data_IF_286404172061
#
_entry.id   IF_286404172061
#
_cell.length_a   1.000
_cell.length_b   1.000
_cell.length_c   1.000
_cell.angle_alpha   90.00
_cell.angle_beta   90.00
_cell.angle_gamma   90.00
#
_symmetry.space_group_name_H-M   'P 1'
#
loop_
_entity.id
_entity.type
_entity.pdbx_description
1 polymer ?
#
# COMPACT_ATOMS: atom_id res chain seq x y z
N UNK A 1 19.39 7.86 6.21
CA UNK A 1 18.07 8.80 6.83
C UNK A 1 16.82 8.00 5.99
N UNK A 2 15.35 8.65 6.28
CA UNK A 2 14.79 8.57 5.69
C UNK A 2 14.61 9.56 4.55
N UNK A 3 14.91 8.83 2.91
CA UNK A 3 14.96 9.89 2.13
C UNK A 3 13.86 10.94 1.64
N UNK A 4 12.95 10.78 2.02
CA UNK A 4 11.51 10.71 1.88
C UNK A 4 11.14 12.89 2.85
N UNK A 5 11.92 12.60 3.57
CA UNK A 5 11.84 14.15 4.45
C UNK A 5 13.23 14.44 4.40
N UNK A 6 14.08 14.13 3.78
CA UNK A 6 15.71 14.10 3.99
C UNK A 6 15.68 15.54 3.15
N UNK A 7 15.92 17.08 3.32
CA UNK A 7 16.46 18.20 2.52
C UNK A 7 17.55 17.77 1.60
N UNK A 8 17.53 17.72 0.32
CA UNK A 8 18.38 17.84 -0.82
C UNK A 8 19.54 18.80 -0.64
N UNK A 9 20.79 18.73 -0.60
CA UNK A 9 21.88 19.70 0.14
C UNK A 9 23.44 19.73 -0.97
N UNK A 10 23.59 20.84 -0.98
CA UNK A 10 25.00 20.46 -2.07
C UNK A 10 26.40 19.82 -1.22
N UNK A 11 26.14 19.48 -2.02
CA UNK A 11 27.86 18.22 -1.68
C UNK A 11 27.58 16.83 -0.41
N UNK A 12 25.88 16.51 -0.53
CA UNK A 12 25.47 15.13 0.12
C UNK A 12 26.27 14.17 -0.61
N UNK A 13 26.68 13.42 -0.32
CA UNK A 13 26.86 11.39 -0.98
C UNK A 13 25.69 11.02 -0.47
N UNK A 14 24.99 10.18 -0.96
CA UNK A 14 23.74 9.34 -1.34
C UNK A 14 24.05 7.52 -1.56
N UNK A 15 24.65 7.06 -0.11
CA UNK A 15 24.82 5.91 -0.35
C UNK A 15 23.76 4.96 0.12
N UNK A 16 22.69 4.73 -1.03
CA UNK A 16 21.18 3.56 -1.05
C UNK A 16 21.43 2.19 -1.93
N UNK A 17 22.81 1.70 -2.15
CA UNK A 17 22.61 0.48 -2.59
C UNK A 17 24.05 -0.20 -2.03
N UNK A 18 23.63 -0.48 -0.70
CA UNK A 18 24.73 -1.51 0.50
C UNK A 18 23.98 -2.34 1.23
N UNK A 19 25.08 -3.27 1.87
CA UNK A 19 24.01 -4.61 2.13
C UNK A 19 23.61 -3.99 3.42
N UNK A 20 23.97 -2.83 4.19
CA UNK A 20 23.00 -2.74 5.18
C UNK A 20 21.92 -1.82 5.24
N UNK A 21 21.79 -1.23 4.27
CA UNK A 21 20.38 -0.28 3.58
C UNK A 21 19.44 -1.26 2.96
N UNK A 22 19.72 -2.56 2.16
CA UNK A 22 19.43 -3.92 1.41
C UNK A 22 18.60 -4.55 2.72
N UNK A 23 18.92 -4.63 3.43
CA UNK A 23 19.00 -5.54 4.57
C UNK A 23 17.96 -4.28 5.64
N UNK A 24 18.04 -3.62 6.07
CA UNK A 24 17.15 -2.69 6.60
C UNK A 24 16.28 -2.04 5.45
N UNK A 25 15.66 -2.12 4.10
CA UNK A 25 14.48 -2.25 3.57
C UNK A 25 13.74 -3.35 3.56
N UNK A 26 14.61 -4.57 3.20
CA UNK A 26 13.93 -6.18 4.06
C UNK A 26 13.26 -5.98 5.36
N UNK A 27 14.00 -5.91 6.09
CA UNK A 27 13.09 -5.75 7.63
C UNK A 27 12.03 -4.93 7.44
N UNK A 28 11.93 -3.52 7.24
CA UNK A 28 11.07 -2.99 7.35
C UNK A 28 9.79 -3.66 6.51
N UNK A 29 10.09 -3.90 4.90
CA UNK A 29 9.12 -4.66 4.00
C UNK A 29 8.41 -5.61 5.00
N UNK A 30 9.05 -7.08 5.29
CA UNK A 30 8.45 -8.35 6.15
C UNK A 30 7.58 -7.30 7.21
N UNK A 31 8.13 -5.94 8.07
CA UNK A 31 6.86 -5.58 8.87
C UNK A 31 5.93 -5.33 8.36
N UNK A 32 5.44 -4.78 7.26
CA UNK A 32 4.43 -4.43 6.72
C UNK A 32 3.92 -5.32 6.58
N UNK A 33 3.97 -6.68 5.65
CA UNK A 33 3.15 -7.72 5.41
C UNK A 33 2.72 -8.32 7.02
N UNK A 34 3.51 -7.67 8.25
CA UNK A 34 2.89 -7.61 8.93
C UNK A 34 1.57 -7.75 9.85
N UNK A 35 1.41 -6.40 9.60
CA UNK A 35 0.28 -5.35 9.67
C UNK A 35 -1.00 -5.16 9.30
N UNK A 36 -1.12 -6.61 8.33
CA UNK A 36 -2.16 -7.00 7.59
C UNK A 36 -2.54 -8.61 6.94
N UNK A 37 -3.37 -8.97 6.46
CA UNK A 37 -3.50 -10.25 6.29
C UNK A 37 -3.64 -10.19 4.71
N UNK A 38 -2.34 -10.34 4.06
CA UNK A 38 -2.07 -10.85 2.52
C UNK A 38 -1.80 -11.49 1.75
N UNK A 39 -3.15 -12.17 1.50
CA UNK A 39 -3.37 -13.34 0.98
C UNK A 39 -3.15 -13.03 -0.57
N UNK A 40 -2.40 -12.62 -1.15
CA UNK A 40 -2.27 -12.63 -2.29
C UNK A 40 -2.84 -13.48 -3.53
N UNK A 41 -2.96 -14.79 -3.40
CA UNK A 41 -3.55 -15.73 -4.28
C UNK A 41 -5.15 -15.11 -4.99
N UNK A 42 -5.95 -14.44 -3.80
CA UNK A 42 -7.11 -14.05 -3.78
C UNK A 42 -7.43 -13.41 -3.64
N UNK A 43 -6.61 -11.85 -3.86
CA UNK A 43 -6.21 -10.35 -3.86
C UNK A 43 -6.21 -9.45 -5.63
N UNK A 44 -7.15 -9.09 -5.64
CA UNK A 44 -7.17 -8.60 -6.89
C UNK A 44 -5.95 -7.39 -7.34
N UNK A 45 -5.73 -7.10 -6.35
CA UNK A 45 -4.27 -6.14 -6.68
C UNK A 45 -3.34 -7.01 -6.72
N UNK A 46 -3.12 -8.54 -7.02
CA UNK A 46 -1.92 -9.17 -7.08
C UNK A 46 -1.55 -8.72 -8.36
N UNK A 47 0.09 -8.76 -8.60
CA UNK A 47 0.60 -8.33 -9.62
C UNK A 47 0.63 -6.59 -9.83
N UNK A 48 -0.50 -5.68 -9.46
CA UNK A 48 -0.31 -4.27 -9.29
C UNK A 48 0.16 -3.52 -7.86
N UNK A 49 -0.10 -4.73 -6.85
CA UNK A 49 0.54 -4.06 -5.51
C UNK A 49 1.56 -4.32 -5.29
N UNK A 50 1.79 -2.56 -5.33
CA UNK A 50 3.16 -2.31 -4.62
C UNK A 50 4.25 -3.03 -3.53
N UNK A 51 3.64 -3.78 -2.58
CA UNK A 51 3.84 -3.88 -0.92
C UNK A 51 4.38 -5.62 -1.77
N UNK A 52 3.64 -6.06 -2.88
CA UNK A 52 4.32 -7.88 -3.32
C UNK A 52 5.06 -7.60 -4.18
N UNK A 53 5.39 -6.20 -5.22
CA UNK A 53 6.89 -6.02 -6.15
C UNK A 53 7.42 -5.37 -5.37
N UNK A 54 7.84 -4.69 -3.93
CA UNK A 54 8.97 -4.49 -3.02
C UNK A 54 9.86 -6.08 -2.48
N UNK A 55 8.56 -7.14 -2.27
CA UNK A 55 8.89 -8.19 -1.70
C UNK A 55 9.62 -8.99 -2.94
N UNK A 56 9.45 -8.74 -4.35
CA UNK A 56 10.23 -9.30 -5.36
C UNK A 56 11.38 -8.43 -5.61
N UNK A 57 11.34 -7.09 -5.08
CA UNK A 57 12.73 -6.39 -5.34
C UNK A 57 14.00 -6.57 -4.35
N UNK A 58 13.20 -6.91 -3.06
CA UNK A 58 14.06 -7.11 -1.93
C UNK A 58 14.46 -8.93 -1.84
N UNK A 59 14.02 -9.74 -2.90
CA UNK A 59 14.43 -11.12 -2.74
C UNK A 59 13.82 -11.74 -1.88
N UNK A 60 12.85 -11.85 -1.11
CA UNK A 60 11.56 -12.35 0.18
C UNK A 60 11.31 -13.48 -0.14
N UNK A 61 12.29 -14.65 -0.34
CA UNK A 61 11.77 -15.75 -0.50
C UNK A 61 11.82 -16.54 0.32
N UNK A 62 11.58 -16.05 1.18
CA UNK A 62 11.60 -16.65 2.69
C UNK A 62 10.12 -16.25 3.85
N UNK A 63 9.53 -17.09 4.39
CA UNK A 63 8.72 -16.53 5.48
C UNK A 63 9.29 -15.28 6.35
N UNK A 64 8.29 -14.58 6.60
CA UNK A 64 8.74 -13.26 7.61
C UNK A 64 9.34 -14.32 8.77
N UNK A 65 10.23 -13.34 9.56
CA UNK A 65 11.07 -13.91 10.63
C UNK A 65 9.81 -13.48 12.02
N UNK A 66 9.28 -12.41 11.85
CA UNK A 66 8.29 -11.63 12.58
C UNK A 66 7.06 -12.34 13.32
N UNK A 67 6.14 -12.48 13.64
CA UNK A 67 4.78 -13.13 14.02
C UNK A 67 3.63 -12.24 13.64
N UNK A 68 2.95 -12.55 12.81
CA UNK A 68 1.91 -11.95 12.19
C UNK A 68 0.84 -11.46 13.32
N UNK A 69 0.13 -9.90 12.70
CA UNK A 69 -0.67 -9.54 13.94
C UNK A 69 -2.13 -10.58 13.48
N UNK A 70 -2.54 -10.90 12.54
CA UNK A 70 -3.64 -11.69 11.80
C UNK A 70 -4.69 -10.60 12.43
N UNK A 71 -4.96 -9.62 11.93
CA UNK A 71 -6.44 -8.81 12.10
C UNK A 71 -7.63 -9.45 12.15
N UNK A 72 -8.41 -9.59 12.48
CA UNK A 72 -9.64 -9.71 12.21
C UNK A 72 -11.09 -8.35 12.14
N UNK A 73 -10.63 -7.74 11.01
CA UNK A 73 -11.49 -6.57 10.75
C UNK A 73 -12.65 -6.80 10.16
N UNK A 74 -13.81 -6.60 9.75
CA UNK A 74 -14.97 -6.12 9.53
C UNK A 74 -14.26 -5.55 7.80
N UNK A 75 -14.71 -6.61 6.91
CA UNK A 75 -15.13 -5.66 5.51
C UNK A 75 -15.95 -4.80 5.38
N UNK A 76 -15.96 -3.95 5.19
CA UNK A 76 -16.87 -2.83 4.52
C UNK A 76 -17.38 -2.55 3.44
N UNK A 77 -18.59 -2.79 2.57
CA UNK A 77 -18.92 -3.41 1.93
C UNK A 77 -20.56 -1.91 1.20
N UNK A 78 -20.41 -1.64 2.68
CA UNK A 78 -21.94 -0.99 2.30
C UNK A 78 -21.83 0.53 1.10
N UNK A 79 -21.26 1.07 1.10
CA UNK A 79 -20.75 1.87 -0.47
C UNK A 79 -21.03 0.89 -1.60
N UNK A 80 -22.00 1.15 -2.89
CA UNK A 80 -22.56 0.70 -3.63
C UNK A 80 -21.57 0.28 -4.64
N UNK A 81 -20.37 1.02 -4.58
CA UNK A 81 -19.33 0.89 -5.62
C UNK A 81 -17.74 0.45 -5.45
N UNK A 82 -17.57 0.91 -3.86
CA UNK A 82 -16.30 0.71 -3.37
C UNK A 82 -16.64 -0.33 -1.78
N UNK A 83 -15.71 -1.15 -2.00
CA UNK A 83 -15.45 -2.13 -0.41
C UNK A 83 -13.67 -1.59 -0.26
N UNK A 84 -13.93 -1.87 1.68
CA UNK A 84 -12.69 -1.92 1.99
C UNK A 84 -12.55 -2.90 2.98
N UNK A 85 -11.66 -3.54 2.39
CA UNK A 85 -10.90 -5.06 3.41
C UNK A 85 -9.86 -4.27 4.07
N UNK A 86 -10.15 -3.49 5.17
CA UNK A 86 -8.23 -2.81 6.34
C UNK A 86 -8.33 -3.81 6.96
N UNK A 87 -8.63 -5.51 6.57
CA UNK A 87 -7.44 -6.22 6.99
C UNK A 87 -6.01 -6.39 6.49
N UNK A 88 -6.30 -5.89 4.91
CA UNK A 88 -5.18 -5.42 4.02
C UNK A 88 -4.40 -4.64 3.94
N UNK A 89 -4.58 -3.63 4.84
CA UNK A 89 -4.07 -2.04 5.41
C UNK A 89 -2.77 -2.11 5.82
N UNK A 90 -1.76 -1.28 5.16
CA UNK A 90 0.11 -1.54 5.55
C UNK A 90 -0.13 -0.01 6.23
N UNK A 91 -1.29 0.42 6.64
CA UNK A 91 -1.55 1.71 7.59
C UNK A 91 -0.37 2.76 6.87
N UNK A 92 -0.59 3.02 5.50
CA UNK A 92 -0.02 4.63 5.72
C UNK A 92 0.03 5.68 5.29
N UNK A 93 -1.08 5.81 5.54
CA UNK A 93 -2.11 7.32 5.12
C UNK A 93 -2.19 7.88 4.24
N UNK A 94 -1.75 6.84 2.59
CA UNK A 94 -1.56 7.68 1.62
C UNK A 94 -3.53 8.04 1.00
N UNK A 95 -4.38 7.02 1.78
CA UNK A 95 -5.31 7.28 1.25
C UNK A 95 -5.92 8.74 2.12
N UNK A 96 -5.59 8.67 3.08
CA UNK A 96 -6.13 10.30 4.39
C UNK A 96 -5.71 11.50 3.94
N UNK A 97 -4.03 11.06 2.85
CA UNK A 97 -3.63 12.62 2.82
C UNK A 97 -4.35 13.16 1.41
N UNK A 98 -4.64 12.01 0.26
CA UNK A 98 -5.37 12.01 -0.74
C UNK A 98 -6.80 12.59 -0.37
N UNK A 99 -7.12 11.83 0.48
CA UNK A 99 -8.72 12.55 0.87
C UNK A 99 -8.65 13.93 1.57
N UNK A 100 -7.48 13.97 2.19
CA UNK A 100 -7.88 15.42 2.74
C UNK A 100 -7.21 16.82 1.82
N UNK A 101 -5.91 16.44 1.30
CA UNK A 101 -5.50 17.59 0.24
C UNK A 101 -5.44 17.23 -0.92
N UNK A 102 -6.26 16.37 -1.51
CA UNK A 102 -6.37 16.75 -2.94
C UNK A 102 -8.29 16.09 -3.21
N UNK A 103 -8.23 15.61 -2.30
CA UNK A 103 -10.63 15.42 -2.55
C UNK A 103 -10.94 16.41 -1.69
N UNK A 104 -10.60 17.09 -0.50
CA UNK A 104 -10.82 18.25 0.74
C UNK A 104 -11.85 17.45 1.01
N UNK A 105 -12.09 16.07 1.28
CA UNK A 105 -13.43 15.45 1.70
C UNK A 105 -13.17 14.99 3.73
N UNK A 106 -11.58 14.60 3.85
CA UNK A 106 -11.52 14.01 4.82
C UNK A 106 -12.08 12.50 5.00
N UNK A 107 -12.21 11.72 4.35
CA UNK A 107 -13.26 10.46 4.42
C UNK A 107 -12.32 9.74 5.44
N UNK A 108 -11.23 9.81 5.14
CA UNK A 108 -10.28 8.77 6.00
C UNK A 108 -9.70 9.20 7.04
N UNK A 109 -9.19 8.12 8.16
CA UNK A 109 -8.12 9.13 9.50
C UNK A 109 -7.77 7.49 10.18
N UNK A 110 -6.90 7.78 11.21
CA UNK A 110 -6.43 7.14 12.02
C UNK A 110 -7.72 6.59 13.59
N UNK A 111 -7.68 5.53 13.79
CA UNK A 111 -8.50 5.24 15.16
C UNK A 111 -7.40 4.61 16.05
N UNK A 112 -7.96 4.44 17.26
CA UNK A 112 -7.04 3.41 17.94
C UNK A 112 -5.39 3.78 18.12
N UNK A 113 -4.95 3.60 18.92
CA UNK A 113 -2.96 3.07 19.21
C UNK A 113 -2.32 2.49 19.27
N UNK A 114 -1.01 2.50 19.03
CA UNK A 114 -0.25 1.17 18.81
C UNK A 114 -0.42 0.23 18.19
N UNK A 115 -0.09 -0.81 18.09
CA UNK A 115 -0.55 -2.17 17.52
C UNK A 115 -2.32 -2.38 17.12
N UNK A 116 -3.02 -1.54 17.94
CA UNK A 116 -4.77 -1.43 17.64
C UNK A 116 -4.86 -0.13 16.65
N UNK A 117 -3.99 0.56 16.16
CA UNK A 117 -4.07 1.65 15.27
C UNK A 117 -4.69 0.82 13.72
N UNK A 118 -5.53 1.52 13.40
CA UNK A 118 -6.08 1.35 11.89
C UNK A 118 -6.59 2.49 11.13
N UNK A 119 -6.93 2.71 10.11
CA UNK A 119 -7.54 3.55 9.15
C UNK A 119 -9.22 3.12 9.26
N UNK A 120 -9.94 4.04 9.47
CA UNK A 120 -11.31 3.76 9.13
C UNK A 120 -11.88 5.57 8.49
N UNK A 121 -12.85 5.62 8.53
CA UNK A 121 -13.67 5.98 7.72
C UNK A 121 -14.82 7.31 8.82
N UNK A 122 -14.99 8.16 8.33
CA UNK A 122 -15.57 9.35 9.32
C UNK A 122 -17.08 9.29 9.31
N UNK A 123 -17.57 8.16 9.35
CA UNK A 123 -18.79 7.80 9.16
C UNK A 123 -19.07 6.31 10.32
N UNK A 124 -20.19 6.22 10.45
CA UNK A 124 -20.38 4.08 10.78
C UNK A 124 -19.96 3.41 9.83
N UNK A 125 -20.27 3.60 8.59
CA UNK A 125 -19.63 2.93 7.86
C UNK A 125 -18.70 3.82 6.01
N UNK A 126 -18.57 3.35 5.15
CA UNK A 126 -18.12 4.05 4.13
C UNK A 126 -19.83 4.42 3.74
N UNK A 127 -20.50 4.22 3.18
CA UNK A 127 -21.86 5.12 2.74
C UNK A 127 -22.42 5.82 3.52
N UNK A 128 -22.16 6.14 4.64
CA UNK A 128 -22.50 7.36 5.29
C UNK A 128 -21.56 8.42 5.42
N UNK A 129 -20.71 7.94 4.38
CA UNK A 129 -19.37 9.35 3.97
C UNK A 129 -19.81 9.86 2.74
N UNK A 130 -19.27 10.98 2.64
CA UNK A 130 -19.16 11.69 1.37
C UNK A 130 -18.45 10.97 0.36
N UNK A 131 -17.26 10.11 0.60
CA UNK A 131 -17.20 9.17 -0.04
C UNK A 131 -17.27 8.78 -1.93
N UNK A 132 -16.69 9.39 -2.96
CA UNK A 132 -17.44 8.66 -4.31
C UNK A 132 -16.04 7.98 -4.91
N UNK A 133 -16.63 6.89 -6.01
CA UNK A 133 -15.76 6.32 -6.67
C UNK A 133 -14.85 7.53 -7.56
N UNK A 134 -15.37 8.47 -8.24
CA UNK A 134 -14.27 9.31 -8.67
C UNK A 134 -13.46 10.02 -7.79
N UNK A 135 -13.32 10.16 -6.49
CA UNK A 135 -12.64 10.09 -5.48
C UNK A 135 -10.84 9.67 -5.84
N UNK A 136 -9.82 10.82 -5.80
CA UNK A 136 -8.83 10.54 -5.98
C UNK A 136 -8.20 9.33 -4.93
N UNK A 137 -8.66 9.43 -3.15
CA UNK A 137 -8.24 8.39 -2.55
C UNK A 137 -9.07 7.31 -2.71
N UNK A 138 -9.93 6.93 -3.79
CA UNK A 138 -10.57 5.66 -3.77
C UNK A 138 -10.37 5.37 -5.44
N UNK A 139 -8.51 5.84 -6.14
CA UNK A 139 -8.37 5.22 -7.04
C UNK A 139 -7.44 4.30 -6.65
N UNK A 140 -7.27 3.05 -7.78
CA UNK A 140 -5.97 2.24 -7.30
C UNK A 140 -4.27 2.55 -7.24
N UNK A 141 -4.82 3.93 -7.62
CA UNK A 141 -3.14 4.35 -7.67
C UNK A 141 -2.73 4.85 -6.31
N UNK A 142 -3.34 5.31 -5.52
CA UNK A 142 -3.15 5.97 -3.82
C UNK A 142 -3.06 4.84 -2.99
N UNK A 143 -3.89 3.39 -3.51
CA UNK A 143 -3.74 2.40 -1.91
C UNK A 143 -2.63 1.76 -2.54
N UNK A 144 -1.45 1.21 -1.77
CA UNK A 144 0.01 0.15 -2.55
C UNK A 144 -0.39 -0.89 -2.31
N UNK A 145 -1.61 -1.17 -1.72
CA UNK A 145 -2.18 -2.37 -1.61
C UNK A 145 -4.27 -2.81 -1.67
N UNK A 146 -4.16 -4.21 -1.91
CA UNK A 146 -5.84 -4.46 -2.05
C UNK A 146 -6.56 -4.20 -0.86
N UNK A 147 -6.49 -2.79 -0.25
CA UNK A 147 -7.51 -2.43 0.73
C UNK A 147 -8.48 -1.72 0.29
N UNK A 148 -8.70 -0.94 -0.32
CA UNK A 148 -9.52 0.17 -1.56
C UNK A 148 -9.94 -0.63 -2.49
N UNK A 149 -11.29 -1.59 -2.51
CA UNK A 149 -11.27 -2.63 -3.58
C UNK A 149 -12.56 -1.87 -4.26
N UNK A 150 -12.38 -1.67 -6.00
CA UNK A 150 -13.69 -1.20 -6.65
C UNK A 150 -14.78 -2.22 -7.12
N UNK A 151 -15.74 -2.41 -6.88
CA UNK A 151 -17.03 -3.10 -7.04
C UNK A 151 -17.19 -3.53 -8.23
N UNK A 152 -17.18 -4.91 -8.85
CA UNK A 152 -17.51 -5.38 -10.49
C UNK A 152 -16.42 -5.09 -10.80
N UNK A 153 -15.24 -4.16 -10.68
CA UNK A 153 -14.03 -4.73 -11.96
C UNK A 153 -13.33 -6.31 -11.18
N UNK A 154 -12.85 -6.41 -10.18
CA UNK A 154 -11.86 -7.69 -9.77
C UNK A 154 -10.59 -7.72 -10.61
N UNK A 155 -10.40 -9.08 -11.29
CA UNK A 155 -9.57 -9.23 -11.90
C UNK A 155 -9.52 -8.80 -13.22
N UNK A 156 -9.65 -7.51 -13.41
CA UNK A 156 -9.57 -6.88 -14.81
C UNK A 156 -8.77 -6.85 -15.34
N UNK A 157 -7.34 -7.00 -15.03
CA UNK A 157 -6.17 -7.26 -16.20
C UNK A 157 -5.59 -8.72 -15.88
N UNK A 158 -5.31 -9.39 -16.60
CA UNK A 158 -4.81 -10.84 -17.02
C UNK A 158 -3.80 -10.70 -16.27
N UNK A 159 -3.31 -11.87 -15.87
CA UNK A 159 -1.67 -12.58 -15.36
C UNK A 159 -1.04 -12.60 -16.57
N UNK A 160 0.44 -11.79 -16.29
CA UNK A 160 1.12 -11.50 -17.13
C UNK A 160 1.24 -10.19 -17.89
N UNK A 161 -0.25 -9.66 -17.60
CA UNK A 161 -0.17 -8.16 -18.20
C UNK A 161 -0.30 -7.00 -17.13
N UNK A 162 -0.05 -7.49 -15.69
CA UNK A 162 -0.19 -6.57 -14.51
C UNK A 162 1.04 -5.83 -14.61
N UNK A 163 1.01 -4.78 -13.87
CA UNK A 163 1.93 -3.56 -14.05
C UNK A 163 3.68 -3.88 -13.03
N UNK A 164 3.50 -5.37 -12.31
CA UNK A 164 4.74 -5.87 -11.47
C UNK A 164 4.82 -7.05 -11.96
N UNK A 165 4.37 -7.94 -13.27
CA UNK A 165 4.46 -9.10 -13.76
C UNK A 165 5.32 -9.19 -14.29
N UNK A 166 5.78 -8.95 -14.97
CA UNK A 166 7.13 -8.57 -15.80
C UNK A 166 8.33 -7.81 -15.51
N UNK A 167 8.07 -7.13 -14.65
CA UNK A 167 9.18 -5.66 -14.42
C UNK A 167 9.41 -5.51 -13.07
N UNK A 168 10.38 -5.22 -12.56
CA UNK A 168 10.68 -5.40 -10.74
C UNK A 168 10.27 -3.53 -10.46
N UNK A 169 9.78 -3.12 -9.52
CA UNK A 169 9.33 -1.80 -8.89
C UNK A 169 10.47 -0.93 -8.96
N UNK A 170 10.20 0.32 -9.75
CA UNK A 170 11.70 0.84 -10.32
C UNK A 170 12.81 0.98 -10.82
N UNK A 171 12.65 -0.25 -12.14
CA UNK A 171 13.61 -0.95 -12.55
C UNK A 171 13.67 0.41 -14.10
N UNK A 172 12.60 1.16 -13.85
CA UNK A 172 12.06 1.90 -15.43
C UNK A 172 13.31 3.51 -14.84
N UNK A 173 13.91 3.20 -12.76
CA UNK A 173 14.29 4.72 -12.69
C UNK A 173 15.66 4.50 -12.64
N UNK A 174 15.87 3.25 -12.59
CA UNK A 174 16.91 2.45 -12.75
C UNK A 174 18.08 2.47 -14.32
N UNK A 175 17.52 1.87 -15.17
CA UNK A 175 17.30 2.11 -16.74
C UNK A 175 17.67 3.36 -17.08
N UNK A 176 17.14 4.57 -16.64
CA UNK A 176 17.60 5.86 -17.19
C UNK A 176 18.63 6.64 -16.59
N UNK A 177 19.32 5.92 -15.16
CA UNK A 177 20.53 6.44 -14.73
C UNK A 177 21.52 6.20 -15.49
N UNK A 178 21.58 4.57 -15.93
CA UNK A 178 22.77 4.13 -16.64
C UNK A 178 22.51 4.55 -18.24
N UNK A 179 21.85 5.07 -18.68
CA UNK A 179 21.73 6.49 -20.24
C UNK A 179 22.73 7.97 -19.77
#
# INVERSE_FOLDING_TARGET
VASCTQPAAPGLVVENENAHIKKLRRDLVEMLFHEGNHLCPICEASGNCELQAMAYRLDMTEPTKFPYLEPCRAVDASHPDIALDTNRCISCGRCIRASQDVDGKGVFGYVGRGIHRRVSVNGDDLADTDAAVTDFAMSSEVCPVGCIIRKREGFAIPIGKREFDNSLIGEDIEAKRDE
#
